data_IF_135911301445
#
_entry.id   IF_135911301445
#
_cell.length_a   1.000
_cell.length_b   1.000
_cell.length_c   1.000
_cell.angle_alpha   90.00
_cell.angle_beta   90.00
_cell.angle_gamma   90.00
#
_symmetry.space_group_name_H-M   'P 1'
#
loop_
_entity.id
_entity.type
_entity.pdbx_description
1 polymer ?
#
# COMPACT_ATOMS: atom_id res chain seq x y z
N UNK A 1 11.46 -11.83 -8.22
CA UNK A 1 12.36 -11.07 -8.22
C UNK A 1 12.33 -9.92 -6.79
N UNK A 2 11.66 -9.01 -6.83
CA UNK A 2 11.16 -8.16 -5.89
C UNK A 2 10.78 -8.50 -4.44
N UNK A 3 10.78 -9.70 -4.18
CA UNK A 3 10.58 -10.48 -2.52
C UNK A 3 11.79 -10.52 -2.55
N UNK A 4 12.80 -11.06 -3.59
CA UNK A 4 14.15 -11.06 -3.11
C UNK A 4 15.54 -10.22 -2.72
N UNK A 5 14.75 -9.11 -3.67
CA UNK A 5 15.31 -7.51 -2.94
C UNK A 5 14.63 -6.91 -1.44
N UNK A 6 13.55 -7.04 -1.52
CA UNK A 6 12.45 -6.83 0.13
C UNK A 6 13.38 -7.76 0.81
N UNK A 7 14.02 -8.56 0.82
CA UNK A 7 14.56 -10.12 1.52
C UNK A 7 15.87 -9.36 1.73
N UNK A 8 16.32 -9.48 1.09
CA UNK A 8 17.93 -8.70 1.13
C UNK A 8 18.28 -7.50 1.70
N UNK A 9 16.94 -6.45 1.27
CA UNK A 9 17.34 -4.70 1.83
C UNK A 9 16.81 -5.44 3.67
N UNK A 10 16.01 -6.21 3.83
CA UNK A 10 15.63 -6.39 4.86
C UNK A 10 16.53 -6.95 5.66
N UNK A 11 17.39 -7.77 5.37
CA UNK A 11 18.34 -8.71 6.32
C UNK A 11 19.85 -8.05 6.43
N UNK A 12 20.35 -6.98 5.04
CA UNK A 12 21.66 -6.55 5.19
C UNK A 12 21.26 -5.30 4.97
N UNK A 13 20.44 -4.28 5.09
CA UNK A 13 20.38 -2.79 4.65
C UNK A 13 20.27 -2.50 3.28
N UNK A 14 20.20 -1.16 2.83
CA UNK A 14 19.88 -1.17 1.61
C UNK A 14 21.48 -1.13 0.81
N UNK A 15 21.89 -0.23 2.03
CA UNK A 15 23.76 0.02 1.32
C UNK A 15 24.45 -1.58 1.80
N UNK A 16 24.18 -2.52 2.24
CA UNK A 16 24.89 -3.73 2.39
C UNK A 16 24.45 -4.40 1.01
N UNK A 17 23.39 -4.03 0.24
CA UNK A 17 22.84 -4.56 -0.97
C UNK A 17 23.15 -4.38 -2.47
N UNK A 18 23.77 -5.08 -3.28
CA UNK A 18 24.24 -5.04 -4.40
C UNK A 18 22.96 -4.89 -5.78
N UNK A 19 22.87 -4.63 -6.69
CA UNK A 19 22.16 -5.16 -7.64
C UNK A 19 22.45 -6.41 -8.10
N UNK A 20 23.85 -6.83 -7.81
CA UNK A 20 24.11 -8.04 -8.28
C UNK A 20 23.38 -9.10 -7.44
N UNK A 21 23.37 -8.80 -6.10
CA UNK A 21 23.29 -9.75 -5.29
C UNK A 21 22.02 -10.02 -5.27
N UNK A 22 20.76 -9.21 -5.80
CA UNK A 22 19.60 -9.32 -6.28
C UNK A 22 19.63 -10.13 -7.54
N UNK A 23 20.51 -9.65 -8.01
CA UNK A 23 20.14 -10.39 -9.65
C UNK A 23 20.31 -12.30 -8.95
N UNK A 24 21.66 -12.41 -8.45
CA UNK A 24 21.91 -13.73 -8.15
C UNK A 24 20.95 -14.44 -7.05
N UNK A 25 20.35 -13.84 -6.44
CA UNK A 25 18.68 -14.12 -5.61
C UNK A 25 17.88 -14.49 -6.11
N UNK A 26 17.55 -13.83 -7.45
CA UNK A 26 16.67 -13.75 -8.59
C UNK A 26 16.67 -15.13 -9.44
N UNK A 27 17.93 -15.42 -9.74
CA UNK A 27 18.79 -16.32 -11.06
C UNK A 27 18.40 -15.43 -12.30
N UNK A 28 18.72 -14.00 -12.10
CA UNK A 28 18.38 -13.11 -13.20
C UNK A 28 20.10 -12.35 -13.43
N UNK A 29 20.33 -11.84 -14.96
CA UNK A 29 21.48 -11.43 -14.85
C UNK A 29 21.17 -9.54 -14.31
N UNK A 30 22.11 -9.14 -14.12
CA UNK A 30 22.20 -8.13 -13.78
C UNK A 30 21.67 -6.88 -14.72
N UNK A 31 22.36 -7.34 -15.97
CA UNK A 31 21.57 -6.32 -17.16
C UNK A 31 20.19 -6.76 -17.20
N UNK A 32 19.82 -7.84 -17.40
CA UNK A 32 18.07 -8.10 -16.76
C UNK A 32 17.68 -7.27 -15.80
N UNK A 33 17.81 -6.97 -14.51
CA UNK A 33 17.69 -6.05 -13.72
C UNK A 33 17.56 -4.51 -14.44
N UNK A 34 18.23 -3.92 -14.71
CA UNK A 34 18.57 -2.70 -14.95
C UNK A 34 17.78 -2.96 -16.11
N UNK A 35 17.05 -3.67 -17.38
CA UNK A 35 16.09 -3.19 -18.32
C UNK A 35 14.79 -2.89 -17.57
N UNK A 36 14.28 -3.12 -16.45
CA UNK A 36 13.04 -3.10 -16.03
C UNK A 36 13.47 -1.88 -14.86
N UNK A 37 14.03 -1.94 -13.54
CA UNK A 37 14.29 -0.99 -13.08
C UNK A 37 15.48 -0.41 -12.52
N UNK A 38 14.96 1.32 -12.48
CA UNK A 38 15.54 2.43 -12.25
C UNK A 38 16.98 2.48 -11.54
N UNK A 39 16.74 1.79 -10.27
CA UNK A 39 17.46 1.62 -9.26
C UNK A 39 17.41 0.54 -8.60
N UNK A 40 18.49 0.01 -7.79
CA UNK A 40 18.05 -1.20 -6.88
C UNK A 40 16.82 -1.40 -6.17
N UNK A 41 16.88 0.06 -5.35
CA UNK A 41 15.60 0.46 -4.66
C UNK A 41 14.40 0.15 -5.52
N UNK A 42 14.25 0.70 -6.44
CA UNK A 42 12.52 0.33 -7.47
C UNK A 42 12.61 -1.12 -7.61
N UNK A 43 13.35 -2.36 -7.36
CA UNK A 43 13.11 -3.43 -7.48
C UNK A 43 12.12 -4.06 -6.50
N UNK A 44 11.39 -3.17 -5.49
CA UNK A 44 10.61 -3.02 -4.19
C UNK A 44 9.27 -2.40 -4.75
N UNK A 45 9.22 -1.69 -5.85
CA UNK A 45 7.89 -1.29 -6.09
C UNK A 45 6.84 -2.51 -6.46
N UNK A 46 7.44 -3.30 -7.26
CA UNK A 46 5.99 -4.26 -7.82
C UNK A 46 5.71 -5.23 -6.43
N UNK A 47 6.53 -4.91 -5.26
CA UNK A 47 6.01 -6.08 -4.13
C UNK A 47 4.83 -5.05 -3.76
N UNK A 48 5.10 -3.77 -3.54
CA UNK A 48 4.49 -2.59 -2.52
C UNK A 48 3.11 -2.45 -3.41
N UNK A 49 3.54 -2.19 -4.88
CA UNK A 49 2.09 -1.99 -5.62
C UNK A 49 1.41 -3.23 -5.97
N UNK A 50 1.80 -4.65 -5.74
CA UNK A 50 0.84 -5.16 -5.50
C UNK A 50 -0.22 -5.32 -4.04
N UNK A 51 0.38 -4.82 -3.58
CA UNK A 51 -0.28 -4.72 -1.96
C UNK A 51 -1.36 -3.31 -1.81
N UNK A 52 -1.30 -2.21 -3.09
CA UNK A 52 -1.92 -0.97 -3.63
C UNK A 52 -2.96 -1.65 -4.33
N UNK A 53 -2.75 -2.93 -5.05
CA UNK A 53 -3.39 -2.96 -6.24
C UNK A 53 -4.37 -3.70 -5.37
N UNK A 54 -4.38 -4.49 -4.65
CA UNK A 54 -5.26 -5.22 -3.93
C UNK A 54 -6.41 -4.43 -3.45
N UNK A 55 -5.78 -3.26 -2.00
CA UNK A 55 -6.49 -2.41 -1.72
C UNK A 55 -7.71 -1.60 -2.44
N UNK A 56 -6.85 -0.98 -3.37
CA UNK A 56 -7.31 -0.45 -4.71
C UNK A 56 -9.03 -1.23 -5.36
N UNK A 57 -8.37 -2.30 -5.24
CA UNK A 57 -9.65 -3.21 -6.31
C UNK A 57 -10.40 -3.68 -4.91
N UNK A 58 -10.15 -3.58 -3.31
CA UNK A 58 -11.02 -3.96 -2.50
C UNK A 58 -12.07 -3.09 -2.74
N UNK A 59 -11.63 -1.53 -2.87
CA UNK A 59 -12.12 -0.09 -2.99
C UNK A 59 -13.33 -0.15 -3.98
N UNK A 60 -12.62 -0.61 -5.08
CA UNK A 60 -13.50 -1.01 -6.57
C UNK A 60 -14.66 -1.69 -6.49
N UNK A 61 -14.95 -2.25 -5.74
CA UNK A 61 -15.98 -3.70 -5.04
C UNK A 61 -17.08 -3.27 -3.97
N UNK A 62 -16.35 -2.03 -3.72
CA UNK A 62 -17.01 -1.23 -2.72
C UNK A 62 -19.27 -0.88 -2.77
N UNK A 63 -19.76 -1.88 -2.13
CA UNK A 63 -21.30 -1.38 -2.95
C UNK A 63 -22.16 -0.08 -2.16
N UNK A 64 -22.69 0.69 -2.97
CA UNK A 64 -23.26 1.91 -2.50
C UNK A 64 -23.96 1.82 -1.08
N UNK A 65 -24.21 0.93 -0.79
CA UNK A 65 -25.17 0.33 0.33
C UNK A 65 -24.61 0.61 1.96
N UNK A 66 -23.58 -0.15 1.45
CA UNK A 66 -22.40 -0.35 2.61
C UNK A 66 -21.92 0.81 3.40
N UNK A 67 -21.72 1.23 4.35
CA UNK A 67 -20.23 2.13 4.80
C UNK A 67 -18.61 1.34 4.40
N UNK A 68 -17.41 1.76 4.75
CA UNK A 68 -16.74 1.29 4.40
C UNK A 68 -16.19 0.31 4.96
N UNK A 69 -16.52 1.09 6.45
CA UNK A 69 -15.89 -0.49 7.39
C UNK A 69 -16.42 -1.49 7.17
N UNK A 70 -18.08 -1.45 7.08
CA UNK A 70 -18.83 -3.24 6.93
C UNK A 70 -18.33 -3.52 5.45
N UNK A 71 -17.94 -3.03 4.35
CA UNK A 71 -17.66 -3.12 3.08
C UNK A 71 -15.87 -3.73 3.27
N UNK A 72 -15.33 -3.52 4.17
CA UNK A 72 -14.22 -3.65 4.58
C UNK A 72 -13.82 -5.14 5.27
N UNK A 73 -14.69 -5.08 6.26
CA UNK A 73 -14.60 -6.25 7.21
C UNK A 73 -15.39 -7.85 6.26
N UNK A 74 -16.23 -7.17 5.36
CA UNK A 74 -17.12 -8.32 4.54
C UNK A 74 -15.71 -8.52 3.30
N UNK A 75 -15.66 -7.99 3.17
CA UNK A 75 -14.32 -8.24 2.11
C UNK A 75 -13.19 -9.33 2.35
N UNK A 76 -12.42 -8.87 3.56
CA UNK A 76 -12.08 -9.47 4.64
C UNK A 76 -12.92 -11.15 4.68
N UNK A 77 -13.74 -11.58 4.85
CA UNK A 77 -14.45 -12.18 5.26
C UNK A 77 -14.12 -13.55 3.58
N UNK A 78 -14.85 -12.78 2.66
CA UNK A 78 -15.12 -13.44 1.36
C UNK A 78 -14.03 -13.50 0.77
N UNK A 79 -12.79 -12.29 0.12
CA UNK A 79 -11.68 -13.01 -0.04
C UNK A 79 -10.58 -12.61 0.83
N UNK A 80 -10.32 -13.84 1.61
CA UNK A 80 -9.30 -13.99 2.47
C UNK A 80 -8.11 -14.26 2.02
N UNK A 81 -6.77 -13.11 2.63
CA UNK A 81 -5.64 -13.39 1.88
C UNK A 81 -5.14 -15.22 1.42
N UNK A 82 -4.48 -15.40 0.75
CA UNK A 82 -3.48 -16.08 0.46
C UNK A 82 -2.44 -16.56 1.58
N UNK A 83 -1.64 -17.57 2.01
CA UNK A 83 -0.58 -17.89 2.73
C UNK A 83 0.59 -16.99 1.84
N UNK A 84 0.78 -16.38 0.58
CA UNK A 84 1.51 -16.13 -0.15
C UNK A 84 1.55 -14.34 0.13
N UNK A 85 -0.12 -13.45 0.00
CA UNK A 85 -0.26 -12.66 -0.05
C UNK A 85 0.13 -12.06 1.72
N UNK A 86 -0.41 -12.95 2.55
CA UNK A 86 0.51 -12.12 3.97
C UNK A 86 1.91 -11.95 3.78
N UNK A 87 2.51 -13.19 3.10
CA UNK A 87 4.13 -12.72 3.10
C UNK A 87 4.03 -11.65 2.43
N UNK A 88 3.68 -11.12 1.46
CA UNK A 88 3.84 -9.92 0.70
C UNK A 88 3.32 -9.02 1.28
N UNK A 89 2.36 -8.65 2.40
CA UNK A 89 2.43 -7.70 3.44
C UNK A 89 3.29 -7.61 4.09
N UNK A 90 3.26 -8.75 4.86
CA UNK A 90 4.67 -8.85 5.63
C UNK A 90 6.00 -8.18 5.14
N UNK A 91 6.07 -8.47 4.14
CA UNK A 91 7.20 -7.90 3.47
C UNK A 91 7.20 -6.30 2.88
N UNK A 92 6.08 -6.09 2.54
CA UNK A 92 5.81 -4.64 2.05
C UNK A 92 5.66 -3.51 3.74
N UNK A 93 5.45 -3.93 4.85
CA UNK A 93 5.36 -3.42 6.33
C UNK A 93 6.97 -3.15 6.86
N UNK A 94 8.01 -4.33 6.38
CA UNK A 94 9.29 -4.13 6.46
C UNK A 94 9.68 -2.88 5.62
N UNK A 95 9.36 -3.01 4.38
CA UNK A 95 9.83 -1.99 3.87
C UNK A 95 9.05 -0.49 3.60
N UNK A 96 8.18 -0.25 4.13
CA UNK A 96 7.55 0.45 4.90
C UNK A 96 8.41 1.15 5.76
N UNK A 97 8.51 0.00 7.21
CA UNK A 97 9.27 0.53 8.62
C UNK A 97 10.85 1.20 7.76
N UNK A 98 11.49 0.53 6.92
CA UNK A 98 12.72 0.83 6.69
C UNK A 98 13.18 2.22 6.21
N UNK A 99 11.58 2.64 5.37
CA UNK A 99 12.01 4.07 4.48
C UNK A 99 12.08 5.43 5.55
N UNK A 100 11.32 5.48 6.85
CA UNK A 100 11.95 6.20 7.72
C UNK A 100 13.52 6.69 7.95
N UNK A 101 14.19 5.78 7.09
CA UNK A 101 15.68 5.95 8.07
C UNK A 101 16.62 5.81 6.38
N UNK A 102 15.71 5.35 5.09
CA UNK A 102 16.25 5.24 3.76
C UNK A 102 15.64 6.03 2.96
N UNK A 103 15.87 7.13 2.23
CA UNK A 103 15.34 8.00 1.71
C UNK A 103 15.66 7.68 -0.13
N UNK A 104 16.08 6.73 -0.50
CA UNK A 104 16.31 6.22 -1.92
C UNK A 104 14.95 5.14 -2.16
N UNK A 105 14.70 4.71 -0.91
CA UNK A 105 13.25 3.65 -0.75
C UNK A 105 12.12 4.08 -0.32
N UNK A 106 12.65 5.29 0.15
CA UNK A 106 10.70 6.35 0.34
C UNK A 106 10.93 6.88 -0.93
N UNK A 107 11.77 7.19 -1.66
CA UNK A 107 11.05 7.48 -3.45
C UNK A 107 10.80 6.14 -4.11
N UNK A 108 10.97 5.17 -3.98
CA UNK A 108 10.11 3.84 -4.39
C UNK A 108 8.66 4.02 -4.18
N UNK A 109 8.60 3.82 -2.90
CA UNK A 109 7.21 4.01 -1.76
C UNK A 109 6.48 5.14 -2.23
N UNK A 110 6.48 6.05 -2.26
CA UNK A 110 5.96 7.12 -2.70
C UNK A 110 5.86 7.14 -3.75
N UNK A 111 6.18 7.06 -4.86
CA UNK A 111 5.84 6.57 -6.39
C UNK A 111 4.81 5.22 -6.65
N UNK A 112 4.44 4.86 -5.55
CA UNK A 112 3.60 3.47 -5.65
C UNK A 112 2.15 4.22 -5.01
N UNK A 113 2.45 5.02 -4.05
CA UNK A 113 1.70 5.94 -3.38
C UNK A 113 0.63 6.37 -4.48
N UNK A 114 1.81 7.57 -5.09
CA UNK A 114 1.04 8.60 -6.31
C UNK A 114 0.40 7.53 -7.58
N UNK A 115 0.54 6.32 -7.75
CA UNK A 115 -0.15 5.21 -8.59
C UNK A 115 -1.51 4.85 -7.60
N UNK A 116 -1.27 4.66 -6.18
CA UNK A 116 -2.76 4.22 -5.74
C UNK A 116 -3.66 5.51 -5.41
N UNK A 117 -3.17 6.66 -5.63
CA UNK A 117 -3.77 8.26 -5.88
C UNK A 117 -4.65 7.87 -7.03
N UNK A 118 -4.04 7.35 -7.97
CA UNK A 118 -4.62 7.50 -9.70
C UNK A 118 -5.83 6.76 -9.20
N UNK A 119 -5.46 5.05 -8.87
CA UNK A 119 -6.43 3.96 -8.63
C UNK A 119 -7.92 4.64 -8.05
N UNK A 120 -7.24 5.37 -6.90
CA UNK A 120 -8.51 5.77 -5.71
C UNK A 120 -9.48 7.01 -6.68
N UNK A 121 -8.82 7.39 -7.86
CA UNK A 121 -9.91 8.62 -8.49
C UNK A 121 -11.01 8.08 -8.71
N UNK A 122 -11.37 7.02 -9.73
CA UNK A 122 -12.36 6.29 -10.57
C UNK A 122 -13.69 5.90 -9.14
N UNK A 123 -13.03 5.38 -7.92
CA UNK A 123 -13.91 4.92 -7.03
C UNK A 123 -14.49 5.88 -6.09
N UNK A 124 -13.62 7.01 -6.07
CA UNK A 124 -14.20 8.63 -5.32
C UNK A 124 -15.14 9.27 -6.20
N UNK A 125 -14.99 9.12 -7.27
CA UNK A 125 -15.81 9.95 -8.71
C UNK A 125 -17.55 9.10 -8.45
N UNK A 126 -17.20 7.59 -8.19
CA UNK A 126 -18.43 6.84 -8.55
C UNK A 126 -19.36 7.37 -7.11
N UNK A 127 -18.33 7.27 -6.01
CA UNK A 127 -18.79 7.24 -4.37
C UNK A 127 -19.27 8.69 -4.68
N UNK A 128 -19.15 9.84 -5.23
CA UNK A 128 -19.66 11.12 -5.00
C UNK A 128 -20.52 11.80 -6.01
N UNK A 129 -20.76 10.75 -7.24
CA UNK A 129 -21.68 10.92 -8.06
C UNK A 129 -20.86 12.08 -9.41
N UNK A 130 -19.37 12.42 -8.91
CA UNK A 130 -18.72 13.37 -9.59
C UNK A 130 -18.28 12.89 -11.04
N UNK A 131 -17.76 13.59 -11.93
CA UNK A 131 -16.82 13.69 -12.94
C UNK A 131 -15.71 13.06 -12.38
N UNK A 132 -14.37 12.38 -12.62
CA UNK A 132 -13.06 12.11 -12.37
C UNK A 132 -12.36 13.38 -12.14
N UNK A 133 -12.49 14.58 -13.52
CA UNK A 133 -11.78 15.53 -12.91
C UNK A 133 -11.96 16.89 -12.45
N UNK A 134 -13.18 16.06 -11.22
CA UNK A 134 -13.86 17.07 -10.54
C UNK A 134 -13.08 17.37 -9.43
N UNK A 135 -12.31 18.69 -8.95
CA UNK A 135 -11.39 19.53 -8.02
C UNK A 135 -11.80 18.24 -6.89
N UNK A 136 -13.15 18.31 -6.10
CA UNK A 136 -13.40 17.39 -5.22
C UNK A 136 -13.01 16.09 -5.17
N UNK A 137 -13.05 15.40 -6.42
CA UNK A 137 -12.80 14.28 -6.42
C UNK A 137 -11.27 13.83 -6.09
N UNK A 138 -10.34 14.74 -6.85
CA UNK A 138 -8.87 14.77 -6.90
C UNK A 138 -8.41 14.99 -5.90
N UNK A 139 -9.23 16.30 -4.91
CA UNK A 139 -8.89 16.17 -3.61
C UNK A 139 -8.70 15.44 -2.69
N UNK A 140 -9.96 14.55 -2.43
CA UNK A 140 -9.96 13.30 -1.53
C UNK A 140 -9.41 12.27 -2.02
N UNK A 141 -9.21 11.90 -3.48
CA UNK A 141 -7.95 10.81 -4.08
C UNK A 141 -6.88 11.12 -2.72
N UNK A 142 -6.70 12.64 -3.20
CA UNK A 142 -4.92 12.95 -2.89
C UNK A 142 -4.97 12.63 -1.50
N UNK A 143 -6.29 13.23 -0.08
CA UNK A 143 -5.76 13.47 0.64
C UNK A 143 -6.14 11.49 1.50
N UNK A 144 -7.18 10.65 0.92
CA UNK A 144 -7.41 9.06 1.53
C UNK A 144 -5.39 8.40 0.79
N UNK A 145 -4.74 9.15 -0.05
CA UNK A 145 -3.89 8.48 -0.26
C UNK A 145 -2.72 9.18 1.03
N UNK A 146 -2.85 10.15 1.35
CA UNK A 146 -2.47 10.42 2.56
C UNK A 146 -2.47 10.02 3.94
N UNK A 147 -3.63 9.95 3.78
CA UNK A 147 -4.39 9.34 4.84
C UNK A 147 -4.20 7.60 5.56
N UNK A 148 -4.05 7.00 4.03
CA UNK A 148 -3.90 5.74 4.00
C UNK A 148 -2.17 5.46 4.39
N UNK A 149 -1.33 6.15 4.13
CA UNK A 149 0.27 6.40 3.91
C UNK A 149 0.66 6.66 5.28
N UNK A 150 -0.12 7.39 6.23
CA UNK A 150 0.28 7.74 7.35
C UNK A 150 -0.16 6.45 8.38
N UNK A 151 -1.49 5.50 8.61
CA UNK A 151 -2.23 4.30 8.69
C UNK A 151 -0.81 3.27 8.22
N UNK A 152 -0.27 3.36 7.43
CA UNK A 152 0.31 2.29 6.57
C UNK A 152 1.89 2.33 7.22
N UNK A 153 2.21 3.56 7.78
CA UNK A 153 3.55 3.79 8.04
C UNK A 153 3.64 3.61 9.47
N UNK A 154 2.50 3.88 10.52
CA UNK A 154 2.23 3.90 11.60
C UNK A 154 1.93 2.20 11.91
N UNK A 155 1.03 1.28 11.26
CA UNK A 155 0.80 0.21 11.71
C UNK A 155 2.32 -0.88 11.65
N UNK A 156 3.13 -0.52 10.55
CA UNK A 156 4.35 -1.05 10.28
C UNK A 156 5.39 -0.53 10.94
N UNK A 157 5.54 0.50 11.82
CA UNK A 157 6.17 0.43 12.88
C UNK A 157 5.94 -0.15 14.01
N UNK A 158 4.39 -0.29 14.38
CA UNK A 158 4.20 -0.79 15.75
C UNK A 158 4.26 -2.40 15.13
N UNK A 159 4.63 -2.89 14.44
CA UNK A 159 4.18 -4.63 14.45
C UNK A 159 5.94 -4.94 13.48
N UNK A 160 6.57 -4.28 13.04
CA UNK A 160 7.65 -4.79 13.05
C UNK A 160 9.03 -4.51 13.92
N UNK A 161 8.62 -3.00 14.53
CA UNK A 161 9.49 -2.61 15.21
C UNK A 161 9.16 -2.79 16.30
N UNK A 162 8.24 -2.45 17.13
CA UNK A 162 7.38 -3.03 18.31
C UNK A 162 6.76 -3.85 18.95
N UNK A 163 6.81 -4.85 17.78
CA UNK A 163 6.22 -6.39 18.16
C UNK A 163 4.50 -5.84 18.23
N UNK A 164 3.69 -5.22 18.17
CA UNK A 164 2.59 -5.13 18.13
C UNK A 164 1.45 -6.28 17.88
N UNK A 165 0.63 -6.91 18.42
CA UNK A 165 -0.03 -7.46 17.68
C UNK A 165 -1.47 -6.49 17.17
N UNK A 166 -1.44 -6.01 16.28
CA UNK A 166 -2.17 -5.06 15.68
C UNK A 166 -3.58 -6.56 15.15
N UNK A 167 -4.57 -5.99 15.01
CA UNK A 167 -5.73 -7.32 14.56
C UNK A 167 -6.08 -6.64 12.82
N UNK A 168 -6.43 -7.15 12.29
CA UNK A 168 -7.15 -7.09 11.09
C UNK A 168 -8.10 -6.12 11.05
N UNK A 169 -9.39 -6.33 12.62
CA UNK A 169 -10.10 -4.98 13.03
C UNK A 169 -9.70 -4.31 13.15
N UNK A 170 -8.68 -3.96 14.09
CA UNK A 170 -8.33 -2.47 14.23
C UNK A 170 -7.42 -1.87 13.16
N UNK A 171 -6.80 -2.44 12.32
CA UNK A 171 -6.12 -2.18 11.40
C UNK A 171 -7.83 -1.09 10.05
N UNK A 172 -8.37 -2.20 9.91
CA UNK A 172 -9.46 -1.73 8.83
C UNK A 172 -10.65 -0.88 9.75
N UNK A 173 -10.33 -0.13 11.66
CA UNK A 173 -11.07 0.67 11.74
C UNK A 173 -10.21 2.05 11.80
N UNK A 174 -8.98 1.78 12.03
CA UNK A 174 -8.01 2.80 11.39
C UNK A 174 -8.01 3.23 9.86
N UNK A 175 -8.10 2.71 9.17
CA UNK A 175 -8.17 3.30 7.94
C UNK A 175 -9.52 3.59 7.67
N UNK A 176 -11.10 3.53 8.20
CA UNK A 176 -11.77 3.97 8.19
C UNK A 176 -11.96 5.35 8.55
N UNK A 177 -11.64 5.27 9.61
CA UNK A 177 -11.41 6.50 10.67
C UNK A 177 -10.55 7.42 10.08
N UNK A 178 -9.54 7.01 9.39
CA UNK A 178 -8.27 8.14 8.52
C UNK A 178 -9.22 8.36 7.12
N UNK A 179 -9.57 7.96 6.49
CA UNK A 179 -10.42 8.28 5.64
C UNK A 179 -11.59 9.29 5.56
N UNK A 180 -12.33 8.94 6.66
CA UNK A 180 -13.36 9.84 7.07
C UNK A 180 -12.91 11.13 7.76
N UNK A 181 -12.11 11.17 8.55
CA UNK A 181 -11.67 12.60 8.85
C UNK A 181 -10.56 13.28 7.72
N UNK A 182 -10.03 12.60 7.17
CA UNK A 182 -9.62 13.38 5.42
C UNK A 182 -9.86 13.78 4.62
N UNK A 183 -11.39 13.39 4.48
CA UNK A 183 -12.55 13.62 3.64
C UNK A 183 -13.73 14.58 4.33
N UNK A 184 -13.71 15.09 5.50
CA UNK A 184 -14.27 15.74 6.18
C UNK A 184 -15.89 15.03 5.95
N UNK A 185 -15.49 13.57 6.45
CA UNK A 185 -16.67 12.51 6.53
C UNK A 185 -17.55 12.66 4.60
N UNK A 186 -16.98 13.09 3.75
CA UNK A 186 -17.58 12.67 2.23
C UNK A 186 -17.70 11.47 2.49
N UNK A 187 -16.59 10.93 2.70
CA UNK A 187 -16.13 8.99 2.55
C UNK A 187 -16.52 8.15 3.86
N UNK A 188 -16.29 7.28 3.97
CA UNK A 188 -16.34 6.15 4.97
C UNK A 188 -17.82 6.12 6.01
N UNK A 189 -18.52 7.00 5.66
CA UNK A 189 -19.63 7.38 6.93
C UNK A 189 -21.34 6.47 6.46
N UNK A 190 -21.82 5.95 7.52
CA UNK A 190 -23.09 4.91 7.00
C UNK A 190 -23.82 5.87 6.00
N UNK A 191 -24.48 4.71 5.78
CA UNK A 191 -25.65 5.05 4.37
C UNK A 191 -26.78 5.29 4.87
N UNK A 192 -27.10 6.56 4.94
CA UNK A 192 -28.64 6.92 5.74
C UNK A 192 -29.40 7.70 4.59
#
# INVERSE_FOLDING_TARGET
MSRHACALFWERGVAGTGGDDIAAAAGLSTRTIWRYFRSKESCVEPLLARSAERFVAVLQRWPHELSLSEHLATNAYTHPFSPQDIEDEISAMRIATMTASEPALRTAYLMVHDEMERGFIPVIADRLGLPETDLTVRLSAAAVTGAFRVVDEDVSRAVIVEGAQVTAEETLALIDRAIREATNGRLGGPVT
#
